data_IF_225233721803
#
_entry.id   IF_225233721803
#
_cell.length_a   1.000
_cell.length_b   1.000
_cell.length_c   1.000
_cell.angle_alpha   90.00
_cell.angle_beta   90.00
_cell.angle_gamma   90.00
#
_symmetry.space_group_name_H-M   'P 1'
#
loop_
_entity.id
_entity.type
_entity.pdbx_description
1 polymer ?
#
# COMPACT_ATOMS: atom_id res chain seq x y z
N UNK A 1 -1.31 -7.32 15.53
CA UNK A 1 -1.47 -8.42 16.69
C UNK A 1 0.11 -7.79 17.71
N UNK A 2 0.32 -8.26 18.79
CA UNK A 2 0.88 -7.47 19.84
C UNK A 2 1.50 -6.27 19.46
N UNK A 3 0.81 -5.16 19.29
CA UNK A 3 1.63 -3.97 18.97
C UNK A 3 2.49 -3.98 17.23
N UNK A 4 2.72 -5.16 16.58
CA UNK A 4 3.42 -5.46 15.73
C UNK A 4 2.78 -5.46 14.25
N UNK A 5 3.30 -4.96 13.63
CA UNK A 5 2.85 -5.57 12.09
C UNK A 5 3.59 -6.96 11.68
N UNK A 6 2.56 -7.85 11.43
CA UNK A 6 2.68 -9.16 11.27
C UNK A 6 1.69 -9.74 9.68
N UNK A 7 2.37 -10.36 9.22
CA UNK A 7 1.92 -10.66 7.62
C UNK A 7 2.27 -12.98 8.13
N UNK A 8 0.04 -12.67 8.54
CA UNK A 8 0.70 -14.42 8.71
C UNK A 8 -0.92 -14.93 8.03
N UNK A 9 -0.58 -15.64 8.25
CA UNK A 9 -1.92 -16.73 7.06
C UNK A 9 -3.05 -17.14 8.39
N UNK A 10 -2.65 -17.17 9.54
CA UNK A 10 -3.56 -17.64 10.47
C UNK A 10 -3.52 -16.76 11.68
N UNK A 11 -4.74 -16.08 12.34
CA UNK A 11 -4.87 -14.84 13.37
C UNK A 11 -3.68 -15.54 14.52
N UNK A 12 -4.66 -16.95 15.04
CA UNK A 12 -3.99 -17.67 16.14
C UNK A 12 -2.95 -18.06 16.04
N UNK A 13 -2.10 -18.43 14.97
CA UNK A 13 -0.26 -18.21 14.66
C UNK A 13 0.17 -17.75 15.37
N UNK A 14 -0.21 -15.83 14.81
CA UNK A 14 0.36 -14.73 14.47
C UNK A 14 0.06 -14.61 16.56
N UNK A 15 -0.73 -14.20 17.23
CA UNK A 15 -0.95 -14.17 18.01
C UNK A 15 0.25 -14.66 19.42
N UNK A 16 0.04 -16.04 18.93
CA UNK A 16 0.35 -17.14 19.44
C UNK A 16 1.95 -17.86 19.06
N UNK A 17 2.39 -16.60 18.24
CA UNK A 17 4.06 -17.62 17.93
C UNK A 17 4.36 -18.77 17.35
N UNK A 18 2.78 -19.83 17.05
CA UNK A 18 3.57 -20.62 16.65
C UNK A 18 4.50 -20.83 15.01
N UNK A 19 5.24 -21.47 14.86
CA UNK A 19 6.06 -22.11 14.17
C UNK A 19 6.18 -23.39 13.11
N UNK A 20 4.89 -23.91 13.89
CA UNK A 20 5.03 -25.71 13.43
C UNK A 20 3.88 -25.77 12.55
N UNK A 21 3.50 -26.80 11.75
CA UNK A 21 2.34 -26.92 10.87
C UNK A 21 0.87 -26.26 11.30
N UNK A 22 0.59 -25.30 11.33
CA UNK A 22 -0.84 -24.77 11.84
C UNK A 22 -2.23 -25.98 11.69
N UNK A 23 -2.87 -26.21 12.83
CA UNK A 23 -3.73 -27.15 13.08
C UNK A 23 -4.67 -26.61 13.70
N UNK A 24 -4.93 -25.08 13.35
CA UNK A 24 -6.26 -24.77 13.76
C UNK A 24 -7.55 -24.44 13.04
N UNK A 25 -8.42 -24.68 13.56
CA UNK A 25 -9.84 -24.71 12.79
C UNK A 25 -10.02 -23.02 12.11
N UNK A 26 -10.84 -23.24 10.77
CA UNK A 26 -11.12 -22.05 9.99
C UNK A 26 -11.00 -20.86 11.02
N UNK A 27 -12.25 -21.18 11.88
CA UNK A 27 -12.30 -19.44 12.34
C UNK A 27 -11.43 -19.15 13.29
N UNK A 28 -10.40 -20.31 14.40
CA UNK A 28 -9.30 -19.87 14.73
C UNK A 28 -8.07 -18.83 13.97
N UNK A 29 -8.23 -19.17 12.47
CA UNK A 29 -7.58 -19.26 11.38
C UNK A 29 -7.79 -18.06 10.50
N UNK A 30 -9.67 -17.44 10.60
CA UNK A 30 -9.68 -15.85 10.44
C UNK A 30 -9.19 -14.95 10.49
N UNK A 31 -8.44 -14.07 9.92
CA UNK A 31 -8.19 -12.97 9.87
C UNK A 31 -9.66 -11.62 10.16
N UNK A 32 -10.00 -11.00 10.94
CA UNK A 32 -10.64 -9.95 11.05
C UNK A 32 -9.97 -8.29 11.41
N UNK A 33 -10.73 -7.80 10.24
CA UNK A 33 -9.97 -6.33 10.32
C UNK A 33 -10.73 -5.44 9.32
N UNK A 34 -9.75 -4.55 8.90
CA UNK A 34 -11.02 -3.41 8.26
C UNK A 34 -9.57 -3.41 6.90
N UNK A 35 -10.44 -3.50 5.66
CA UNK A 35 -9.64 -3.84 4.63
C UNK A 35 -10.33 -2.71 3.25
N UNK A 36 -9.43 -2.25 2.45
CA UNK A 36 -9.43 -1.44 1.43
C UNK A 36 -10.47 -2.37 0.17
N UNK A 37 -11.30 -2.69 -0.42
CA UNK A 37 -11.60 -3.23 -0.93
C UNK A 37 -11.29 -4.09 -2.28
N UNK A 38 -10.23 -3.46 -2.82
CA UNK A 38 -9.40 -3.95 -3.48
C UNK A 38 -8.26 -5.21 -2.92
N UNK A 39 -8.33 -4.89 -1.86
CA UNK A 39 -7.24 -5.46 -0.97
C UNK A 39 -7.95 -7.32 -0.77
N UNK A 40 -9.55 -6.94 -0.37
CA UNK A 40 -10.29 -8.04 -0.12
C UNK A 40 -10.58 -8.71 -1.69
N UNK A 41 -10.78 -8.21 -2.73
CA UNK A 41 -10.87 -8.48 -3.95
C UNK A 41 -9.49 -9.62 -4.19
N UNK A 42 -8.38 -8.78 -4.07
CA UNK A 42 -7.41 -9.83 -4.32
C UNK A 42 -6.70 -11.10 -3.53
N UNK A 43 -7.37 -10.91 -2.33
CA UNK A 43 -7.59 -12.21 -1.59
C UNK A 43 -8.01 -13.11 -2.10
N UNK A 44 -9.54 -12.75 -2.70
CA UNK A 44 -10.16 -13.74 -2.82
C UNK A 44 -9.54 -15.17 -4.04
N UNK A 45 -8.79 -13.42 -5.48
CA UNK A 45 -8.04 -14.35 -6.02
C UNK A 45 -7.11 -15.07 -5.92
N UNK A 46 -6.36 -14.90 -4.58
CA UNK A 46 -5.12 -15.95 -4.06
C UNK A 46 -6.14 -17.06 -3.09
N UNK A 47 -7.35 -17.25 -3.01
CA UNK A 47 -8.19 -18.43 -2.89
C UNK A 47 -8.49 -18.12 -1.28
N UNK A 48 -8.79 -17.18 -0.91
CA UNK A 48 -9.15 -16.83 0.15
C UNK A 48 -11.38 -16.51 -0.16
N UNK A 49 -11.69 -17.05 1.41
CA UNK A 49 -12.72 -16.68 1.28
C UNK A 49 -12.88 -15.78 2.40
N UNK A 50 -14.34 -15.07 2.39
CA UNK A 50 -14.85 -14.19 3.18
C UNK A 50 -15.93 -15.11 3.76
N UNK A 51 -15.38 -15.06 5.20
CA UNK A 51 -16.38 -15.61 6.31
C UNK A 51 -17.57 -15.06 6.62
N UNK A 52 -17.61 -13.73 6.95
CA UNK A 52 -18.08 -13.02 7.55
C UNK A 52 -17.85 -11.33 7.35
N UNK A 53 -19.17 -10.67 6.64
CA UNK A 53 -18.89 -9.07 6.49
C UNK A 53 -19.67 -8.59 7.63
N UNK A 54 -19.11 -7.10 7.75
CA UNK A 54 -20.08 -6.33 9.10
C UNK A 54 -20.29 -5.59 8.63
N UNK A 55 -19.73 -4.60 7.81
CA UNK A 55 -19.86 -3.71 7.27
C UNK A 55 -19.05 -3.20 5.56
N UNK A 56 -19.65 -2.18 4.77
CA UNK A 56 -19.06 -2.00 3.62
C UNK A 56 -19.29 -0.65 3.52
N UNK A 57 -17.87 0.39 3.22
CA UNK A 57 -18.26 1.74 3.18
C UNK A 57 -18.13 2.18 1.69
N UNK A 58 -19.45 2.70 0.77
CA UNK A 58 -19.15 2.99 -0.45
C UNK A 58 -19.00 4.16 -0.78
N UNK A 59 -17.83 5.00 -1.28
CA UNK A 59 -17.67 6.53 -1.18
C UNK A 59 -17.62 6.78 -2.51
N UNK A 60 -18.08 7.64 -3.13
CA UNK A 60 -17.98 8.56 -4.21
C UNK A 60 -15.98 8.46 -4.59
N UNK A 61 -16.31 7.91 -6.31
CA UNK A 61 -14.84 7.93 -6.73
C UNK A 61 -14.71 9.18 -7.59
N UNK A 62 -13.94 10.05 -7.54
CA UNK A 62 -13.74 10.87 -8.65
C UNK A 62 -12.29 10.62 -9.42
N UNK A 63 -12.70 10.04 -10.69
CA UNK A 63 -12.01 9.71 -11.86
C UNK A 63 -11.30 11.17 -12.68
N UNK A 64 -10.42 11.32 -12.50
CA UNK A 64 -10.01 12.65 -13.11
C UNK A 64 -8.83 12.29 -14.31
N UNK A 65 -9.19 13.22 -15.26
CA UNK A 65 -8.49 12.79 -16.06
C UNK A 65 -7.17 13.85 -16.03
N UNK A 66 -6.24 13.21 -17.54
CA UNK A 66 -5.13 13.74 -17.39
C UNK A 66 -4.40 15.22 -17.62
N UNK A 67 -5.53 16.29 -17.44
CA UNK A 67 -5.82 17.56 -17.67
C UNK A 67 -5.86 17.73 -16.19
N UNK A 68 -6.44 17.31 -15.44
CA UNK A 68 -7.07 17.90 -13.62
C UNK A 68 -6.09 17.12 -13.12
N UNK A 69 -5.60 18.25 -11.97
CA UNK A 69 -4.63 18.01 -10.89
C UNK A 69 -5.47 17.43 -9.81
N UNK A 70 -5.25 16.45 -9.46
CA UNK A 70 -5.80 15.65 -7.74
C UNK A 70 -5.31 16.31 -6.62
N UNK A 71 -5.84 15.76 -5.14
CA UNK A 71 -6.05 15.80 -4.26
C UNK A 71 -4.28 16.51 -3.52
N UNK A 72 -3.55 15.29 -4.42
CA UNK A 72 -1.81 15.26 -4.29
C UNK A 72 -1.21 15.94 -5.20
N UNK A 73 -1.32 16.52 -6.27
CA UNK A 73 -0.56 16.86 -7.30
C UNK A 73 0.52 17.73 -6.99
N UNK A 74 -0.17 18.69 -6.09
CA UNK A 74 1.20 19.75 -5.18
C UNK A 74 1.65 19.52 -4.73
N UNK A 75 1.55 18.26 -3.74
CA UNK A 75 2.47 17.50 -2.85
C UNK A 75 3.40 16.73 -3.32
N UNK A 76 3.06 15.88 -4.63
CA UNK A 76 3.83 15.43 -5.86
C UNK A 76 4.72 15.65 -6.26
N UNK A 77 4.36 16.85 -7.05
CA UNK A 77 5.30 17.62 -7.36
C UNK A 77 6.68 17.98 -6.54
N UNK A 78 6.05 18.79 -5.55
CA UNK A 78 7.15 19.67 -4.79
C UNK A 78 8.18 18.03 -4.00
N UNK A 79 7.66 17.07 -3.87
CA UNK A 79 8.61 16.46 -3.20
C UNK A 79 9.69 15.15 -4.32
N UNK A 80 8.77 15.33 -5.41
CA UNK A 80 9.23 14.87 -6.66
C UNK A 80 10.43 16.04 -7.58
N UNK A 81 10.58 17.15 -7.10
CA UNK A 81 11.80 18.32 -7.47
C UNK A 81 12.23 18.70 -6.60
N UNK A 82 12.36 18.23 -4.98
CA UNK A 82 13.22 17.87 -3.51
C UNK A 82 13.98 17.07 -4.37
N UNK A 83 13.54 15.72 -4.82
CA UNK A 83 14.33 14.49 -4.67
C UNK A 83 15.34 14.65 -5.90
N UNK A 84 14.90 15.00 -6.95
CA UNK A 84 15.57 15.89 -7.98
C UNK A 84 16.76 16.54 -8.06
N UNK A 85 16.02 17.43 -7.06
CA UNK A 85 17.49 18.20 -6.71
C UNK A 85 18.18 17.90 -6.01
N UNK A 86 18.35 16.47 -5.03
CA UNK A 86 19.00 16.08 -4.08
C UNK A 86 19.76 14.91 -5.12
N UNK A 87 19.35 14.51 -5.99
CA UNK A 87 19.80 13.52 -6.66
C UNK A 87 21.47 13.65 -7.01
N UNK A 88 21.65 15.19 -7.45
CA UNK A 88 22.34 15.60 -8.02
C UNK A 88 22.43 15.75 -9.32
N UNK A 89 23.48 16.00 -10.23
CA UNK A 89 23.19 15.61 -12.01
C UNK A 89 23.48 14.41 -12.63
N UNK A 90 22.88 14.01 -13.81
CA UNK A 90 23.39 12.37 -13.97
C UNK A 90 24.69 12.83 -14.44
N UNK A 91 25.41 11.30 -14.36
CA UNK A 91 26.63 11.40 -15.21
C UNK A 91 26.94 12.15 -16.43
N UNK A 92 26.13 12.26 -17.69
CA UNK A 92 26.27 12.80 -18.74
C UNK A 92 25.90 14.50 -18.88
N UNK A 93 25.67 14.97 -17.88
CA UNK A 93 25.42 16.21 -17.88
C UNK A 93 27.46 16.98 -17.51
N UNK A 94 27.82 16.98 -18.50
CA UNK A 94 29.34 17.56 -17.93
C UNK A 94 29.33 19.19 -18.05
N UNK A 95 28.70 19.93 -18.44
CA UNK A 95 28.76 21.13 -18.82
C UNK A 95 28.17 21.91 -17.92
N UNK A 96 28.41 22.82 -17.45
CA UNK A 96 27.80 24.03 -16.50
C UNK A 96 27.09 24.56 -17.19
N UNK A 97 26.40 24.44 -18.08
CA UNK A 97 24.99 24.89 -18.78
C UNK A 97 24.09 23.45 -19.19
N UNK A 98 24.66 22.52 -18.42
CA UNK A 98 23.62 21.42 -18.87
C UNK A 98 23.20 21.09 -17.57
N UNK A 99 24.09 21.88 -16.39
CA UNK A 99 23.61 21.61 -14.76
C UNK A 99 23.33 23.21 -14.54
N UNK A 100 22.05 23.62 -15.49
CA UNK A 100 21.45 24.94 -14.96
C UNK A 100 20.29 24.50 -13.72
N UNK A 101 19.61 24.96 -12.91
CA UNK A 101 18.24 24.78 -12.56
C UNK A 101 17.11 24.96 -13.35
N UNK A 102 15.94 23.59 -13.96
CA UNK A 102 15.46 24.14 -14.64
C UNK A 102 14.20 25.27 -14.46
N UNK A 103 14.53 26.25 -13.69
CA UNK A 103 13.64 27.54 -12.75
C UNK A 103 14.55 28.14 -12.94
#
# INVERSE_FOLDING_TARGET
MNNKLMFVNCQKCGEDFVREECQHSIQERSLKGTWVIEEVLKAIEKGYQIIETYEIWEYDTIQLSKDQEGLFSGMMNKFLQIKQQASGWPKHCLTDEEKKPLY
#
